data_IF_936994095306
#
_entry.id   IF_936994095306
#
_cell.length_a   1.000
_cell.length_b   1.000
_cell.length_c   1.000
_cell.angle_alpha   90.00
_cell.angle_beta   90.00
_cell.angle_gamma   90.00
#
_symmetry.space_group_name_H-M   'P 1'
#
loop_
_entity.id
_entity.type
_entity.pdbx_description
1 polymer ?
#
# COMPACT_ATOMS: atom_id res chain seq x y z
N UNK A 1 7.83 -50.76 10.83
CA UNK A 1 9.91 -51.36 11.14
C UNK A 1 10.72 -50.27 11.10
N UNK A 2 11.28 -49.93 11.84
CA UNK A 2 12.59 -49.20 12.05
C UNK A 2 12.14 -47.69 12.31
N UNK A 3 12.68 -47.23 13.89
CA UNK A 3 12.87 -46.04 13.97
C UNK A 3 14.04 -45.86 13.87
N UNK A 4 14.34 -44.48 13.96
CA UNK A 4 16.15 -44.34 13.81
C UNK A 4 16.14 -42.39 14.28
N UNK A 5 15.67 -41.75 15.26
CA UNK A 5 16.68 -41.44 16.52
C UNK A 5 17.55 -39.77 16.28
N UNK A 6 16.37 -39.49 17.02
CA UNK A 6 17.13 -37.93 17.98
C UNK A 6 18.46 -38.11 17.91
N UNK A 7 18.46 -36.99 17.50
CA UNK A 7 20.19 -36.39 17.66
C UNK A 7 20.25 -34.76 18.57
N UNK A 8 19.90 -34.73 20.06
CA UNK A 8 20.51 -33.43 21.00
C UNK A 8 21.80 -33.15 20.46
N UNK A 9 21.60 -31.80 20.67
CA UNK A 9 23.28 -31.11 20.52
C UNK A 9 23.38 -30.54 21.80
N UNK A 10 24.10 -30.81 22.93
CA UNK A 10 24.56 -29.64 24.21
C UNK A 10 25.61 -28.89 23.96
N UNK A 11 25.03 -27.53 24.48
CA UNK A 11 25.89 -26.80 24.66
C UNK A 11 26.34 -26.45 26.32
N UNK A 12 28.17 -26.63 25.28
CA UNK A 12 29.40 -26.31 26.33
C UNK A 12 29.29 -25.19 27.29
N UNK A 13 29.17 -25.06 28.80
CA UNK A 13 29.57 -23.93 29.49
C UNK A 13 30.91 -23.00 29.32
N UNK A 14 30.83 -22.56 29.50
CA UNK A 14 31.95 -21.19 29.91
C UNK A 14 32.31 -21.46 30.83
N UNK A 15 33.33 -21.65 31.43
CA UNK A 15 34.17 -21.23 32.71
C UNK A 15 34.56 -20.24 32.88
N UNK A 16 34.61 -19.18 34.34
CA UNK A 16 35.07 -18.09 34.78
C UNK A 16 36.31 -18.93 35.46
N UNK A 17 37.20 -17.95 35.40
CA UNK A 17 38.87 -18.10 36.13
C UNK A 17 38.82 -17.36 36.77
N UNK A 18 39.14 -17.75 38.46
CA UNK A 18 39.22 -16.96 39.60
C UNK A 18 40.39 -16.46 39.40
N UNK A 19 41.34 -15.26 39.46
CA UNK A 19 42.56 -15.00 40.10
C UNK A 19 42.33 -14.45 41.75
N UNK A 20 43.11 -14.97 42.05
CA UNK A 20 43.71 -14.90 43.33
C UNK A 20 45.01 -13.92 43.50
N UNK A 21 45.50 -13.37 44.47
CA UNK A 21 46.38 -12.44 44.39
C UNK A 21 46.45 -12.44 46.29
N UNK A 22 47.70 -13.31 47.33
CA UNK A 22 47.88 -13.23 47.89
C UNK A 22 48.86 -12.04 48.77
N UNK A 23 48.86 -11.11 49.26
CA UNK A 23 50.42 -10.65 49.88
C UNK A 23 50.00 -10.64 51.34
N UNK A 24 51.14 -11.23 52.01
CA UNK A 24 51.49 -11.55 52.88
C UNK A 24 52.40 -10.06 53.77
N UNK A 25 52.21 -9.38 54.40
CA UNK A 25 53.19 -9.41 55.67
C UNK A 25 52.89 -7.94 56.83
N UNK A 26 53.72 -8.27 57.58
CA UNK A 26 54.31 -7.90 58.57
C UNK A 26 54.01 -6.98 59.80
N UNK A 27 53.87 -7.18 61.10
CA UNK A 27 53.65 -6.95 62.26
C UNK A 27 54.50 -6.02 62.86
N UNK A 28 54.42 -4.91 63.41
CA UNK A 28 55.21 -3.97 64.56
C UNK A 28 54.39 -3.71 65.71
N UNK A 29 54.96 -4.13 66.79
CA UNK A 29 53.94 -3.91 68.07
C UNK A 29 54.90 -2.50 68.36
N UNK A 30 54.26 -1.40 68.46
CA UNK A 30 54.70 -0.63 69.35
C UNK A 30 53.57 -0.22 70.38
N UNK A 31 53.77 0.30 71.99
CA UNK A 31 53.43 0.31 72.90
C UNK A 31 53.80 1.57 73.21
N UNK A 32 52.93 2.83 73.00
CA UNK A 32 52.80 4.07 74.13
C UNK A 32 51.84 4.18 74.82
N UNK A 33 51.85 4.26 76.31
CA UNK A 33 51.01 4.43 77.81
C UNK A 33 50.80 6.27 77.50
N UNK A 34 49.91 6.76 77.33
CA UNK A 34 49.42 7.83 78.15
C UNK A 34 47.99 8.87 77.95
N UNK A 35 47.36 8.46 79.56
CA UNK A 35 46.89 9.93 79.66
C UNK A 35 45.33 10.18 79.11
N UNK A 36 44.51 9.52 80.03
CA UNK A 36 43.09 10.10 80.63
C UNK A 36 43.00 11.60 79.81
N UNK A 37 42.27 12.21 79.19
CA UNK A 37 41.66 13.12 79.75
C UNK A 37 39.76 13.26 79.85
N UNK A 38 38.77 13.36 79.88
CA UNK A 38 37.26 13.25 80.03
C UNK A 38 36.96 13.76 78.70
N UNK A 39 36.38 13.02 77.73
CA UNK A 39 35.45 13.60 75.98
C UNK A 39 34.17 14.02 76.70
N UNK A 40 33.95 15.44 76.26
CA UNK A 40 32.90 16.28 76.23
C UNK A 40 32.32 15.81 74.96
N UNK A 41 30.88 15.05 75.57
CA UNK A 41 29.78 14.85 74.53
C UNK A 41 29.56 16.29 73.53
N UNK A 42 29.62 15.86 72.37
CA UNK A 42 29.32 17.03 71.69
C UNK A 42 28.32 16.04 70.86
N UNK A 43 26.81 16.48 71.49
CA UNK A 43 25.67 16.17 70.51
C UNK A 43 25.77 16.70 68.98
N UNK A 44 26.00 15.65 68.01
CA UNK A 44 25.80 16.15 66.89
C UNK A 44 24.45 16.25 66.57
N UNK A 45 23.66 16.88 66.15
CA UNK A 45 22.31 16.62 65.95
C UNK A 45 22.13 16.01 64.39
N UNK A 46 21.77 14.59 64.15
CA UNK A 46 21.46 13.99 63.45
C UNK A 46 20.08 14.14 62.90
N UNK A 47 20.41 14.99 61.44
CA UNK A 47 19.41 15.50 60.67
C UNK A 47 18.95 13.96 59.93
N UNK A 48 17.80 13.80 60.57
CA UNK A 48 16.96 12.27 60.28
C UNK A 48 16.89 12.59 58.67
N UNK A 49 17.04 12.61 57.58
CA UNK A 49 16.90 12.60 55.86
C UNK A 49 15.08 12.64 56.05
N UNK A 50 14.62 13.26 55.78
CA UNK A 50 13.14 13.33 55.19
C UNK A 50 13.41 12.85 54.08
N UNK A 51 12.74 11.59 54.18
CA UNK A 51 12.60 10.79 52.97
C UNK A 51 11.10 11.52 52.10
N UNK A 52 11.39 12.18 51.31
CA UNK A 52 10.21 12.43 50.45
C UNK A 52 9.41 11.38 49.43
N UNK A 53 8.30 11.12 49.80
CA UNK A 53 7.82 9.98 48.91
C UNK A 53 7.74 10.49 47.79
N UNK A 54 8.77 10.04 46.60
CA UNK A 54 8.32 10.37 45.01
C UNK A 54 7.25 9.89 44.81
N UNK A 55 6.15 10.45 44.81
CA UNK A 55 5.23 9.37 43.84
C UNK A 55 5.16 9.21 42.53
N UNK A 56 5.81 8.10 42.45
CA UNK A 56 6.34 7.34 41.04
C UNK A 56 4.97 7.55 40.37
N UNK A 57 4.56 8.69 39.46
CA UNK A 57 3.89 8.71 38.12
C UNK A 57 3.71 7.24 37.35
N UNK A 58 3.36 6.38 37.70
CA UNK A 58 2.93 5.45 36.42
C UNK A 58 2.36 6.08 35.39
N UNK A 59 3.09 6.69 34.62
CA UNK A 59 2.11 6.44 33.11
C UNK A 59 1.56 5.62 32.90
N UNK A 60 0.29 5.54 32.91
CA UNK A 60 -0.50 4.21 32.82
C UNK A 60 -0.45 4.40 30.76
N UNK A 61 0.25 3.67 30.03
CA UNK A 61 0.27 3.48 28.64
C UNK A 61 -1.03 3.50 28.21
N UNK A 62 -1.37 4.87 27.79
CA UNK A 62 -2.73 4.88 27.01
C UNK A 62 -3.26 3.65 25.94
N UNK A 63 -3.98 3.06 26.14
CA UNK A 63 -4.38 2.60 25.18
C UNK A 63 -4.68 2.78 24.22
N UNK A 64 -3.96 2.91 22.86
CA UNK A 64 -3.75 2.89 21.39
C UNK A 64 -4.63 3.11 20.84
N UNK A 65 -5.76 2.11 21.17
CA UNK A 65 -7.18 1.90 20.86
C UNK A 65 -7.46 0.48 19.28
N UNK A 66 -8.10 1.14 18.70
CA UNK A 66 -8.02 0.36 17.12
C UNK A 66 -8.95 1.22 16.23
N UNK A 67 -8.56 0.76 14.88
CA UNK A 67 -9.61 1.15 13.95
C UNK A 67 -10.26 0.04 12.47
N UNK A 68 -11.11 0.73 11.93
CA UNK A 68 -11.70 -0.50 11.06
C UNK A 68 -11.44 -0.10 9.81
N UNK A 69 -10.81 -0.69 8.87
CA UNK A 69 -10.20 -0.57 7.28
C UNK A 69 -11.16 -1.83 6.52
N UNK A 70 -12.03 -1.31 5.65
CA UNK A 70 -12.29 -1.36 4.32
C UNK A 70 -11.97 -1.28 3.44
N UNK A 71 -10.92 -2.60 2.85
CA UNK A 71 -9.79 -2.48 1.98
C UNK A 71 -10.18 -2.92 0.41
N UNK A 72 -10.31 -2.25 -0.34
CA UNK A 72 -10.79 -2.88 -1.98
C UNK A 72 -9.48 -3.60 -2.35
N UNK A 73 -8.04 -3.14 -1.52
CA UNK A 73 -6.67 -3.63 -2.08
C UNK A 73 -6.62 -4.70 -1.45
N UNK A 74 -5.65 -6.10 -1.92
CA UNK A 74 -5.71 -7.64 -1.75
C UNK A 74 -5.01 -7.33 -0.43
N UNK A 75 -5.15 -7.93 0.58
CA UNK A 75 -4.23 -8.31 1.53
C UNK A 75 -2.80 -8.46 1.06
N UNK A 76 -2.83 -9.55 0.23
CA UNK A 76 -1.24 -9.66 -0.25
C UNK A 76 -0.99 -8.35 -1.07
N UNK A 77 -1.32 -7.38 -1.00
CA UNK A 77 -0.58 -6.07 -1.41
C UNK A 77 -0.35 -5.14 -0.18
N UNK A 78 -1.18 -5.47 0.88
CA UNK A 78 -1.11 -4.36 1.55
C UNK A 78 -1.02 -4.10 3.52
N UNK A 79 -1.29 -5.87 3.39
CA UNK A 79 -1.43 -6.77 4.74
C UNK A 79 -0.19 -6.31 5.56
N UNK A 80 1.14 -6.30 5.03
CA UNK A 80 2.07 -6.08 5.70
C UNK A 80 2.60 -5.19 6.13
N UNK A 81 2.23 -4.19 5.29
CA UNK A 81 2.44 -2.26 5.68
C UNK A 81 1.51 -2.29 6.77
N UNK A 82 -0.15 -2.61 6.62
CA UNK A 82 -0.91 -3.03 8.21
C UNK A 82 -0.38 -3.09 8.98
N UNK A 83 0.10 -4.44 9.41
CA UNK A 83 0.88 -5.07 10.32
C UNK A 83 1.65 -3.92 10.71
N UNK A 84 2.69 -3.54 9.78
CA UNK A 84 4.06 -2.23 10.13
C UNK A 84 3.26 -1.18 10.56
N UNK A 85 2.18 -0.82 10.63
CA UNK A 85 1.66 0.12 11.28
C UNK A 85 0.96 -0.14 12.62
N UNK A 86 0.30 -1.47 12.83
CA UNK A 86 -0.05 -1.91 14.57
C UNK A 86 1.44 -2.47 15.19
N UNK A 87 2.38 -2.59 14.48
CA UNK A 87 3.61 -3.01 15.32
C UNK A 87 4.33 -1.43 15.63
N UNK A 88 4.13 -0.42 15.04
CA UNK A 88 4.73 0.62 15.30
C UNK A 88 3.65 1.83 16.02
N UNK A 89 2.72 1.64 15.95
CA UNK A 89 1.63 2.56 16.87
C UNK A 89 0.59 1.81 18.03
N UNK A 90 1.00 0.24 18.32
CA UNK A 90 0.21 -0.15 18.47
C UNK A 90 -1.50 -0.76 18.64
N UNK A 91 -1.93 0.23 17.69
CA UNK A 91 -3.31 0.24 17.25
C UNK A 91 -3.49 -0.63 16.07
N UNK A 92 -4.67 -1.47 16.80
CA UNK A 92 -5.18 -2.90 16.45
C UNK A 92 -5.94 -1.87 15.11
N UNK A 93 -5.97 -3.14 13.79
CA UNK A 93 -6.44 -2.18 12.33
C UNK A 93 -7.24 -3.80 12.36
N UNK A 94 -8.40 -3.91 12.26
CA UNK A 94 -8.89 -4.57 11.96
C UNK A 94 -9.79 -4.04 10.42
N UNK A 95 -9.53 -5.32 9.54
CA UNK A 95 -9.62 -5.30 8.12
C UNK A 95 -10.45 -5.92 7.45
N UNK A 96 -11.42 -5.47 6.88
CA UNK A 96 -12.39 -5.97 5.51
C UNK A 96 -11.87 -6.06 4.52
N UNK A 97 -11.49 -7.12 3.53
CA UNK A 97 -11.22 -7.10 2.22
C UNK A 97 -12.05 -7.56 1.39
N UNK A 98 -12.40 -6.83 0.94
CA UNK A 98 -13.30 -7.02 -1.14
C UNK A 98 -13.03 -6.20 -1.61
N UNK A 99 -13.65 -6.43 -3.04
CA UNK A 99 -13.99 -5.13 -4.44
C UNK A 99 -13.62 -4.11 -3.75
N UNK A 100 -13.48 -3.25 -4.19
CA UNK A 100 -13.97 -1.74 -4.37
C UNK A 100 -14.70 -1.43 -4.15
N UNK A 101 -15.88 -1.99 -5.45
CA UNK A 101 -16.99 -1.18 -5.59
C UNK A 101 -18.14 -1.91 -4.70
N UNK A 102 -17.80 -3.30 -4.34
CA UNK A 102 -18.81 -3.86 -3.59
C UNK A 102 -18.87 -3.12 -1.94
N UNK A 103 -17.50 -2.74 -1.96
CA UNK A 103 -17.18 -2.36 -0.30
C UNK A 103 -17.84 -0.82 -0.19
N UNK A 104 -17.91 0.21 -1.79
CA UNK A 104 -18.55 1.95 -1.57
C UNK A 104 -19.90 1.21 -1.63
N UNK A 105 -20.75 0.23 -2.67
CA UNK A 105 -21.67 -0.26 -1.96
C UNK A 105 -22.44 -0.58 -0.83
N UNK A 106 -21.26 -1.83 0.03
CA UNK A 106 -21.60 -1.81 1.38
C UNK A 106 -21.52 -0.72 2.36
N UNK A 107 -20.66 0.25 2.17
CA UNK A 107 -20.79 1.64 3.04
C UNK A 107 -22.06 2.57 2.67
N UNK A 108 -22.69 2.40 1.57
CA UNK A 108 -23.47 2.90 1.17
C UNK A 108 -24.88 2.53 1.75
N UNK A 109 -24.97 1.56 1.82
CA UNK A 109 -26.08 0.23 2.16
C UNK A 109 -26.05 0.78 4.38
N UNK A 110 -24.70 0.78 4.57
CA UNK A 110 -25.23 0.11 5.85
C UNK A 110 -25.15 1.99 6.65
N UNK A 111 -25.30 3.29 5.92
CA UNK A 111 -24.99 4.34 5.93
C UNK A 111 -24.64 4.58 7.26
N UNK A 112 -25.43 5.75 7.97
CA UNK A 112 -24.99 6.54 9.18
C UNK A 112 -24.54 5.04 10.18
N UNK A 113 -24.48 3.63 10.02
CA UNK A 113 -24.11 2.47 11.15
C UNK A 113 -23.02 1.88 10.16
N UNK A 114 -22.24 2.32 9.31
CA UNK A 114 -21.13 1.89 9.07
C UNK A 114 -19.94 1.85 10.12
N UNK A 115 -19.32 0.58 9.95
CA UNK A 115 -18.33 0.69 11.34
C UNK A 115 -16.91 0.98 10.87
N UNK A 116 -16.77 1.15 9.27
CA UNK A 116 -15.49 1.82 8.67
C UNK A 116 -14.83 3.12 9.06
N UNK A 117 -13.67 3.21 9.61
CA UNK A 117 -13.67 4.76 9.80
C UNK A 117 -12.46 4.81 8.20
N UNK A 118 -12.00 3.52 7.78
CA UNK A 118 -11.06 3.97 6.44
C UNK A 118 -11.81 3.00 5.32
N UNK A 119 -12.44 3.68 3.98
CA UNK A 119 -11.98 3.40 2.81
C UNK A 119 -10.68 3.35 2.24
N UNK A 120 -10.19 2.39 2.02
CA UNK A 120 -9.22 2.28 0.78
C UNK A 120 -9.08 1.35 -0.04
N UNK A 121 -9.91 2.17 -1.64
CA UNK A 121 -10.00 2.01 -3.06
C UNK A 121 -8.49 1.38 -3.51
N UNK A 122 -8.70 0.37 -4.81
CA UNK A 122 -8.03 -0.11 -5.59
C UNK A 122 -7.46 1.29 -6.62
N UNK A 123 -8.64 2.05 -6.59
CA UNK A 123 -8.60 2.85 -8.02
C UNK A 123 -9.12 4.36 -7.68
N UNK A 124 -9.38 5.51 -8.31
CA UNK A 124 -10.18 7.30 -7.55
C UNK A 124 -11.52 6.61 -7.87
N UNK A 125 -11.90 5.69 -8.90
CA UNK A 125 -13.23 5.80 -9.39
C UNK A 125 -14.29 5.60 -8.14
N UNK A 126 -13.75 4.42 -6.60
CA UNK A 126 -14.46 4.28 -5.95
C UNK A 126 -14.22 5.26 -4.97
N UNK A 127 -13.29 6.11 -4.44
CA UNK A 127 -13.06 7.27 -3.78
C UNK A 127 -14.17 8.21 -3.82
N UNK A 128 -13.90 8.60 -5.59
CA UNK A 128 -14.92 9.90 -5.78
C UNK A 128 -16.50 9.93 -6.05
N UNK A 129 -16.69 8.44 -6.04
CA UNK A 129 -18.17 7.93 -6.29
C UNK A 129 -18.59 8.43 -4.35
N UNK A 130 -17.88 7.72 -3.60
CA UNK A 130 -18.02 8.04 -2.22
C UNK A 130 -18.33 9.28 -1.67
N UNK A 131 -17.02 9.74 -2.28
CA UNK A 131 -16.65 11.43 -2.24
C UNK A 131 -18.05 12.55 -2.54
N UNK A 132 -18.44 12.07 -3.95
CA UNK A 132 -19.72 12.86 -4.38
C UNK A 132 -20.97 12.60 -3.62
N UNK A 133 -21.14 11.48 -3.46
CA UNK A 133 -22.05 10.64 -1.88
C UNK A 133 -22.14 11.43 -0.55
N UNK A 134 -20.75 12.09 -0.47
CA UNK A 134 -21.04 13.12 0.32
C UNK A 134 -20.63 11.83 2.23
N UNK A 135 -20.00 10.72 1.60
CA UNK A 135 -19.69 9.63 3.19
C UNK A 135 -17.77 9.73 2.91
N UNK A 136 -17.34 11.10 2.82
CA UNK A 136 -16.04 11.32 2.73
C UNK A 136 -15.69 12.50 3.49
N UNK A 137 -15.08 12.95 4.72
CA UNK A 137 -14.86 13.96 5.22
C UNK A 137 -13.26 14.46 4.21
N UNK A 138 -13.55 16.01 4.73
CA UNK A 138 -12.19 16.92 4.08
C UNK A 138 -10.94 16.73 5.26
N UNK A 139 -9.79 15.95 4.41
CA UNK A 139 -8.60 15.16 5.36
C UNK A 139 -8.19 16.76 5.63
N UNK A 140 -6.91 17.09 6.68
CA UNK A 140 -6.40 17.75 7.48
C UNK A 140 -5.14 18.35 6.22
N UNK A 141 -4.89 19.16 6.34
CA UNK A 141 -4.19 20.19 5.30
C UNK A 141 -3.09 19.28 5.14
N UNK A 142 -2.29 18.90 6.25
CA UNK A 142 -0.97 18.43 6.84
C UNK A 142 -1.02 16.45 6.57
N UNK A 143 -2.19 16.21 6.18
CA UNK A 143 -2.56 14.80 5.58
C UNK A 143 -2.15 15.06 3.77
N UNK A 144 -2.80 16.13 3.30
CA UNK A 144 -2.97 16.09 1.86
C UNK A 144 -2.12 16.90 0.83
N UNK A 145 -1.04 17.69 1.97
CA UNK A 145 0.10 18.35 1.49
C UNK A 145 0.96 17.35 1.15
N UNK A 146 1.53 16.21 2.20
CA UNK A 146 1.70 14.73 1.77
C UNK A 146 2.63 14.50 0.39
N UNK A 147 1.15 14.36 0.06
CA UNK A 147 1.00 13.80 -1.34
C UNK A 147 0.66 14.72 -2.59
N UNK A 148 1.57 14.06 -3.92
CA UNK A 148 1.83 15.35 -5.07
C UNK A 148 0.53 15.63 -5.86
N UNK A 149 0.07 17.01 -6.12
CA UNK A 149 -0.69 17.31 -6.40
C UNK A 149 -1.73 16.46 -8.05
N UNK A 150 -1.19 15.91 -8.75
CA UNK A 150 -1.29 14.46 -9.77
C UNK A 150 -2.46 13.48 -8.56
N UNK A 151 -2.22 13.56 -7.31
CA UNK A 151 -2.75 12.16 -6.32
C UNK A 151 -3.69 12.25 -5.71
N UNK A 152 -4.22 13.84 -5.51
CA UNK A 152 -5.46 13.92 -4.70
C UNK A 152 -6.39 14.75 -5.79
N UNK A 153 -7.62 14.94 -4.76
CA UNK A 153 -8.82 15.55 -5.81
C UNK A 153 -8.81 16.60 -4.68
N UNK A 154 -9.10 17.86 -5.55
CA UNK A 154 -9.44 19.34 -5.45
C UNK A 154 -10.15 19.22 -4.16
N UNK A 155 -10.98 18.61 -3.64
CA UNK A 155 -12.29 18.93 -2.25
C UNK A 155 -11.67 18.28 -1.26
N UNK A 156 -10.26 17.57 -1.07
CA UNK A 156 -9.41 17.47 -0.43
C UNK A 156 -10.29 15.82 0.22
N UNK A 157 -11.20 14.88 -0.10
CA UNK A 157 -11.68 14.32 0.56
C UNK A 157 -10.98 13.15 0.67
N UNK A 158 -9.79 12.60 0.39
CA UNK A 158 -9.22 11.52 0.15
C UNK A 158 -7.84 12.00 -0.74
N UNK A 159 -6.70 11.33 -0.35
CA UNK A 159 -5.65 11.04 -0.84
C UNK A 159 -5.03 9.64 -1.97
N UNK A 160 -4.48 10.07 -2.68
CA UNK A 160 -3.18 8.76 -3.63
C UNK A 160 -2.47 8.34 -2.22
N UNK A 161 -2.19 7.02 -2.47
CA UNK A 161 -0.87 6.25 -1.45
C UNK A 161 -0.32 6.07 -2.54
N UNK A 162 -0.70 4.89 -3.85
CA UNK A 162 0.61 4.45 -4.42
C UNK A 162 0.20 4.90 -6.24
N UNK A 163 0.58 4.40 -7.08
CA UNK A 163 0.58 5.20 -8.44
C UNK A 163 0.46 3.77 -9.06
N UNK A 164 -0.07 3.77 -10.21
CA UNK A 164 -0.92 2.70 -11.15
C UNK A 164 -0.91 2.73 -12.50
N UNK A 165 0.49 2.48 -13.05
CA UNK A 165 0.29 2.74 -14.54
C UNK A 165 -0.66 1.58 -15.03
N UNK A 166 -1.32 1.99 -16.07
CA UNK A 166 -1.80 1.14 -17.24
C UNK A 166 -0.79 0.76 -18.47
N UNK A 167 -1.26 -0.01 -18.10
CA UNK A 167 0.05 -0.85 -19.36
C UNK A 167 -0.93 -2.34 -20.75
N UNK A 168 0.36 -2.61 -21.65
CA UNK A 168 -0.22 -3.09 -22.27
C UNK A 168 0.68 -4.64 -21.91
N UNK A 169 0.54 -5.64 -20.86
CA UNK A 169 1.02 -7.04 -20.97
C UNK A 169 1.10 -7.27 -22.56
N UNK A 170 2.45 -7.99 -23.36
CA UNK A 170 2.51 -8.63 -24.13
C UNK A 170 3.28 -9.97 -24.11
N UNK A 171 3.31 -10.90 -25.02
CA UNK A 171 4.37 -12.08 -25.41
C UNK A 171 5.60 -11.61 -25.69
N UNK A 172 6.53 -12.29 -25.29
CA UNK A 172 7.84 -11.20 -25.92
C UNK A 172 8.52 -12.26 -27.19
N UNK A 173 7.42 -12.87 -27.55
CA UNK A 173 7.48 -13.47 -28.65
C UNK A 173 7.15 -12.56 -29.95
N UNK A 174 6.47 -11.41 -29.74
CA UNK A 174 6.29 -10.45 -30.71
C UNK A 174 7.45 -9.60 -30.72
N UNK A 175 7.76 -9.34 -31.76
CA UNK A 175 8.79 -7.99 -32.20
C UNK A 175 8.14 -6.84 -32.32
N UNK A 176 9.18 -5.47 -31.77
CA UNK A 176 8.83 -4.72 -31.18
C UNK A 176 8.36 -4.12 -32.19
N UNK A 177 8.48 -4.06 -33.62
CA UNK A 177 7.98 -3.11 -34.70
C UNK A 177 6.01 -3.98 -35.04
N UNK A 178 5.74 -4.79 -34.18
CA UNK A 178 4.50 -5.38 -34.62
C UNK A 178 3.39 -4.83 -33.23
N UNK A 179 4.50 -4.22 -32.29
CA UNK A 179 3.75 -3.34 -31.04
C UNK A 179 2.56 -2.56 -31.27
N UNK A 180 1.68 -2.00 -30.67
CA UNK A 180 0.52 -0.69 -30.75
C UNK A 180 0.85 0.04 -30.24
N UNK A 181 0.95 1.21 -31.29
CA UNK A 181 1.51 2.82 -30.48
C UNK A 181 0.35 3.42 -29.50
N UNK A 182 -0.86 2.78 -29.68
CA UNK A 182 -2.03 3.41 -28.97
C UNK A 182 -2.86 2.44 -28.57
N UNK A 183 -4.25 3.30 -27.96
CA UNK A 183 -5.00 1.82 -27.48
C UNK A 183 -6.23 2.00 -29.08
N UNK A 184 -6.35 2.99 -30.04
CA UNK A 184 -6.58 2.75 -31.18
C UNK A 184 -6.43 1.47 -32.12
N UNK A 185 -4.99 1.22 -31.90
CA UNK A 185 -4.36 0.04 -33.17
C UNK A 185 -5.28 -1.05 -32.45
N UNK A 186 -5.20 -1.22 -31.09
CA UNK A 186 -5.97 -2.86 -30.54
C UNK A 186 -7.57 -2.97 -31.36
N UNK A 187 -8.26 -1.99 -32.03
CA UNK A 187 -9.54 -2.52 -32.89
C UNK A 187 -9.27 -2.88 -34.38
N UNK A 188 -7.70 -2.54 -34.71
CA UNK A 188 -7.12 -3.08 -35.92
C UNK A 188 -7.80 -4.81 -36.06
N UNK A 189 -8.33 -5.52 -37.29
CA UNK A 189 -8.44 -6.60 -37.38
C UNK A 189 -7.53 -7.49 -36.99
N UNK A 190 -6.40 -7.03 -37.54
CA UNK A 190 -4.98 -7.90 -36.99
C UNK A 190 -4.67 -8.87 -35.23
N UNK A 191 -5.72 -7.90 -35.19
CA UNK A 191 -6.26 -8.25 -33.39
C UNK A 191 -6.61 -9.41 -33.15
N UNK A 192 -7.82 -9.72 -33.73
CA UNK A 192 -8.98 -10.48 -33.69
C UNK A 192 -8.19 -11.91 -33.05
N UNK A 193 -8.98 -12.37 -32.37
CA UNK A 193 -8.81 -13.36 -31.13
C UNK A 193 -7.34 -13.43 -30.20
N UNK A 194 -6.61 -12.38 -30.55
CA UNK A 194 -5.79 -12.19 -29.95
C UNK A 194 -5.43 -11.36 -28.50
N UNK A 195 -6.20 -10.53 -28.30
CA UNK A 195 -6.48 -9.64 -26.85
C UNK A 195 -6.95 -9.92 -25.62
N UNK A 196 -6.93 -9.53 -24.60
CA UNK A 196 -7.45 -9.77 -23.45
C UNK A 196 -7.63 -8.18 -22.70
N UNK A 197 -8.45 -8.77 -21.70
CA UNK A 197 -9.28 -7.62 -21.16
C UNK A 197 -10.25 -7.78 -19.67
N UNK A 198 -10.58 -7.28 -18.88
CA UNK A 198 -10.97 -7.49 -18.15
C UNK A 198 -11.99 -6.34 -17.45
N UNK A 199 -13.40 -6.90 -18.07
CA UNK A 199 -14.46 -5.50 -17.76
C UNK A 199 -14.76 -5.12 -16.86
N UNK A 200 -14.82 -6.31 -15.61
CA UNK A 200 -15.10 -6.51 -14.26
C UNK A 200 -14.45 -5.98 -13.27
N UNK A 201 -12.98 -5.64 -13.64
CA UNK A 201 -12.04 -4.92 -13.21
C UNK A 201 -11.98 -3.65 -12.96
N UNK A 202 -12.15 -2.96 -11.70
CA UNK A 202 -12.20 -1.59 -11.67
C UNK A 202 -11.44 -0.87 -12.16
N UNK A 203 -9.96 -0.80 -12.25
CA UNK A 203 -8.99 -0.20 -13.17
C UNK A 203 -9.76 -0.33 -14.14
N UNK A 204 -9.83 -1.22 -15.00
CA UNK A 204 -10.20 -1.20 -16.16
C UNK A 204 -11.44 -0.02 -16.44
N UNK A 205 -12.45 -0.16 -15.58
CA UNK A 205 -13.50 0.68 -15.43
C UNK A 205 -13.15 1.88 -15.48
N UNK A 206 -12.02 2.20 -14.67
CA UNK A 206 -11.73 3.87 -14.37
C UNK A 206 -10.88 4.20 -15.31
N UNK A 207 -10.32 3.27 -16.25
CA UNK A 207 -9.42 3.61 -17.41
C UNK A 207 -10.89 4.22 -18.63
N UNK A 208 -11.75 3.78 -18.77
CA UNK A 208 -12.61 3.50 -19.46
C UNK A 208 -13.62 5.05 -18.88
N UNK A 209 -13.36 5.06 -17.78
CA UNK A 209 -14.29 6.23 -17.41
C UNK A 209 -12.67 7.69 -18.32
N UNK A 210 -11.96 7.54 -18.05
CA UNK A 210 -10.69 8.67 -18.67
C UNK A 210 -10.60 8.51 -20.05
N UNK A 211 -11.34 7.63 -20.66
CA UNK A 211 -11.79 7.24 -22.62
C UNK A 211 -12.56 8.18 -22.12
N UNK A 212 -14.20 8.15 -21.91
CA UNK A 212 -15.12 8.62 -22.32
C UNK A 212 -14.96 9.98 -21.77
N UNK A 213 -13.96 10.50 -20.62
CA UNK A 213 -13.36 12.20 -20.63
C UNK A 213 -12.62 12.47 -21.98
N UNK A 214 -11.74 11.73 -22.40
CA UNK A 214 -10.67 12.05 -23.36
C UNK A 214 -11.44 12.29 -24.53
N UNK A 215 -12.00 11.13 -25.04
CA UNK A 215 -12.20 10.96 -26.41
C UNK A 215 -13.85 10.78 -26.37
N UNK A 216 -14.51 11.30 -25.44
CA UNK A 216 -16.23 11.59 -25.58
C UNK A 216 -16.55 10.27 -25.90
N UNK A 217 -18.15 9.79 -25.41
CA UNK A 217 -18.63 8.80 -25.49
C UNK A 217 -18.75 7.81 -27.06
N UNK A 218 -19.03 8.81 -27.58
CA UNK A 218 -19.27 8.16 -28.98
C UNK A 218 -17.38 7.67 -29.51
N UNK A 219 -16.72 8.07 -29.56
CA UNK A 219 -15.11 7.64 -29.91
C UNK A 219 -15.35 6.29 -28.78
N UNK A 220 -15.29 6.40 -27.54
CA UNK A 220 -15.06 5.37 -26.61
C UNK A 220 -15.99 3.77 -26.81
N UNK A 221 -17.32 4.23 -27.18
CA UNK A 221 -18.25 3.34 -27.27
C UNK A 221 -17.81 2.19 -28.74
N UNK A 222 -17.24 3.07 -29.60
CA UNK A 222 -16.89 2.81 -30.79
C UNK A 222 -15.68 2.24 -30.42
N UNK A 223 -14.29 1.88 -29.34
CA UNK A 223 -13.65 1.52 -29.37
C UNK A 223 -14.28 -0.18 -28.25
N UNK A 224 -14.88 -0.05 -27.92
CA UNK A 224 -15.38 -1.02 -27.38
C UNK A 224 -16.09 -1.81 -27.90
N UNK A 225 -17.15 -1.37 -28.66
CA UNK A 225 -17.33 -2.22 -30.24
C UNK A 225 -16.45 -2.75 -30.96
N UNK A 226 -15.18 -2.02 -31.21
CA UNK A 226 -14.29 -2.55 -32.41
C UNK A 226 -13.45 -3.65 -31.66
N UNK A 227 -13.42 -4.00 -30.01
CA UNK A 227 -12.86 -4.54 -29.17
C UNK A 227 -13.66 -5.60 -28.96
N UNK A 228 -14.51 -5.82 -29.17
CA UNK A 228 -15.35 -7.01 -28.96
C UNK A 228 -15.74 -7.81 -30.14
N UNK A 229 -15.82 -7.00 -31.33
CA UNK A 229 -15.64 -7.40 -32.78
C UNK A 229 -14.21 -8.28 -33.01
N UNK A 230 -13.09 -7.41 -32.58
CA UNK A 230 -11.79 -8.59 -32.38
C UNK A 230 -12.18 -9.98 -31.52
N UNK A 231 -12.95 -10.01 -31.04
CA UNK A 231 -13.14 -11.07 -29.34
C UNK A 231 -12.08 -11.07 -28.71
N UNK A 232 -12.14 -9.76 -28.40
CA UNK A 232 -10.86 -9.85 -27.09
C UNK A 232 -12.01 -10.87 -25.98
N UNK A 233 -10.73 -11.10 -25.49
CA UNK A 233 -10.88 -12.62 -24.43
C UNK A 233 -11.21 -12.11 -23.10
N UNK A 234 -11.96 -12.44 -22.22
CA UNK A 234 -12.79 -11.85 -21.14
C UNK A 234 -12.00 -12.29 -19.98
N UNK A 235 -10.97 -11.67 -18.76
CA UNK A 235 -10.83 -12.75 -18.15
C UNK A 235 -11.15 -11.70 -16.72
N UNK A 236 -11.01 -12.49 -15.60
CA UNK A 236 -11.87 -12.32 -14.20
C UNK A 236 -11.36 -11.11 -13.36
N UNK A 237 -9.80 -10.89 -14.18
CA UNK A 237 -8.80 -9.91 -13.24
C UNK A 237 -7.50 -10.00 -14.35
N UNK A 238 -6.49 -9.03 -14.05
CA UNK A 238 -5.07 -8.85 -14.70
C UNK A 238 -4.36 -9.87 -14.39
N UNK A 239 -4.40 -10.66 -13.42
CA UNK A 239 -3.15 -12.33 -13.36
C UNK A 239 -3.05 -12.86 -14.03
N UNK A 240 -4.39 -13.73 -14.65
CA UNK A 240 -4.81 -14.54 -15.77
C UNK A 240 -4.62 -13.87 -16.95
N UNK A 241 -4.42 -12.07 -17.43
CA UNK A 241 -3.91 -12.08 -18.58
C UNK A 241 -2.47 -12.41 -18.88
N UNK A 242 -1.81 -11.61 -17.62
CA UNK A 242 -0.21 -11.89 -17.52
C UNK A 242 0.73 -13.56 -17.86
N UNK A 243 -0.37 -14.17 -17.23
CA UNK A 243 0.01 -15.63 -17.49
C UNK A 243 -0.54 -16.13 -18.82
N UNK A 244 -1.70 -15.66 -19.02
CA UNK A 244 -2.04 -15.62 -20.76
C UNK A 244 -1.43 -15.66 -21.38
N UNK A 245 -0.67 -13.82 -21.68
CA UNK A 245 0.17 -13.25 -22.64
C UNK A 245 1.78 -14.28 -22.50
N UNK A 246 2.18 -14.56 -21.68
CA UNK A 246 3.77 -15.39 -21.43
C UNK A 246 3.12 -16.76 -21.77
N UNK A 247 2.34 -17.52 -21.55
CA UNK A 247 1.93 -18.57 -22.89
C UNK A 247 1.41 -19.12 -23.54
N UNK A 248 1.21 -17.24 -24.63
CA UNK A 248 0.66 -17.21 -25.96
C UNK A 248 -0.23 -17.78 -26.22
N UNK A 249 -1.35 -17.66 -25.35
CA UNK A 249 -2.88 -17.83 -25.18
C UNK A 249 -3.54 -15.86 -25.81
N UNK A 250 -2.99 -15.16 -25.40
CA UNK A 250 -3.22 -13.86 -26.45
C UNK A 250 -1.83 -12.85 -26.65
N UNK A 251 -2.16 -12.37 -27.42
CA UNK A 251 -0.74 -11.30 -27.86
C UNK A 251 -0.86 -10.41 -26.52
N UNK A 252 -1.90 -9.46 -26.85
CA UNK A 252 -1.89 -8.22 -25.83
C UNK A 252 -2.93 -8.59 -24.67
N UNK A 253 -2.79 -7.94 -23.52
CA UNK A 253 -3.47 -7.72 -22.64
C UNK A 253 -3.40 -6.34 -21.61
N UNK A 254 -4.97 -6.24 -21.86
CA UNK A 254 -4.68 -4.47 -20.61
C UNK A 254 -4.86 -4.68 -19.44
N UNK A 255 -3.76 -3.97 -18.27
CA UNK A 255 -3.12 -4.47 -17.15
C UNK A 255 -2.74 -3.47 -16.29
N UNK A 256 -2.58 -3.17 -15.24
CA UNK A 256 -1.86 -2.75 -14.66
C UNK A 256 -0.14 -3.23 -14.55
N UNK A 257 0.79 -2.32 -14.41
CA UNK A 257 1.63 -2.72 -14.81
C UNK A 257 2.62 -3.76 -14.01
N UNK A 258 2.22 -3.40 -12.64
CA UNK A 258 2.82 -4.00 -11.37
C UNK A 258 2.52 -5.76 -11.37
N UNK A 259 1.79 -6.67 -11.83
CA UNK A 259 1.24 -7.44 -12.56
C UNK A 259 1.93 -8.35 -12.44
N UNK A 260 2.96 -7.71 -13.90
CA UNK A 260 4.42 -8.79 -14.22
C UNK A 260 5.14 -8.80 -13.74
N UNK A 261 5.64 -7.22 -12.95
CA UNK A 261 6.72 -7.64 -11.84
C UNK A 261 6.54 -8.84 -11.06
N UNK A 262 5.66 -9.05 -10.58
CA UNK A 262 5.31 -9.89 -9.15
C UNK A 262 5.42 -11.87 -10.25
N UNK A 263 5.12 -11.96 -11.28
CA UNK A 263 5.60 -13.14 -12.31
C UNK A 263 7.43 -13.16 -12.38
N UNK A 264 7.97 -11.88 -12.57
CA UNK A 264 9.45 -12.05 -13.24
C UNK A 264 10.19 -11.97 -11.49
N UNK A 265 9.86 -11.29 -10.42
CA UNK A 265 10.15 -11.46 -9.25
C UNK A 265 10.06 -13.38 -8.65
N UNK A 266 9.24 -14.21 -9.09
CA UNK A 266 9.04 -15.24 -9.22
C UNK A 266 10.34 -15.95 -10.40
N UNK A 267 9.64 -16.01 -11.26
CA UNK A 267 10.42 -17.22 -12.51
C UNK A 267 11.52 -16.36 -13.00
N UNK A 268 11.81 -15.05 -12.64
CA UNK A 268 13.08 -14.27 -13.23
C UNK A 268 12.69 -13.69 -14.59
N UNK A 269 13.59 -13.31 -15.70
CA UNK A 269 13.45 -12.88 -16.84
C UNK A 269 13.16 -14.01 -18.26
N UNK A 270 13.12 -15.67 -18.02
CA UNK A 270 12.49 -16.24 -18.98
C UNK A 270 11.27 -16.21 -18.49
N UNK A 271 10.52 -15.49 -17.81
CA UNK A 271 9.31 -15.23 -18.07
C UNK A 271 9.00 -14.44 -19.39
N UNK A 272 8.03 -15.35 -20.06
CA UNK A 272 7.53 -14.90 -21.64
C UNK A 272 6.48 -13.65 -21.98
N UNK A 273 6.36 -12.86 -20.89
CA UNK A 273 6.24 -11.60 -21.24
C UNK A 273 6.44 -10.07 -21.02
N UNK A 274 6.02 -9.34 -21.30
CA UNK A 274 6.61 -7.74 -20.91
C UNK A 274 5.58 -6.72 -20.89
N UNK A 275 5.73 -5.70 -19.98
CA UNK A 275 5.08 -4.38 -20.21
C UNK A 275 5.44 -3.37 -21.30
N UNK A 276 4.31 -2.95 -21.80
CA UNK A 276 4.13 -1.93 -23.31
C UNK A 276 3.80 -1.10 -22.19
N UNK A 277 4.47 0.26 -22.18
CA UNK A 277 3.76 1.52 -21.68
C UNK A 277 3.67 2.33 -22.83
N UNK A 278 2.65 2.62 -22.92
CA UNK A 278 2.40 3.84 -24.24
C UNK A 278 2.59 5.21 -23.27
N UNK A 279 3.27 5.56 -24.47
CA UNK A 279 3.23 7.35 -24.21
C UNK A 279 3.23 8.33 -25.13
N UNK A 280 2.07 8.15 -25.71
CA UNK A 280 1.01 8.80 -26.95
C UNK A 280 0.28 9.99 -25.90
N UNK A 281 0.12 10.14 -24.56
CA UNK A 281 -0.51 11.16 -23.94
C UNK A 281 -1.90 10.47 -23.72
N UNK A 282 -2.06 9.31 -24.35
CA UNK A 282 -3.72 9.50 -24.24
C UNK A 282 -4.04 8.07 -23.12
N UNK A 283 -5.36 7.71 -23.24
CA UNK A 283 -5.88 6.99 -21.75
C UNK A 283 -5.00 5.87 -21.23
N UNK A 284 -4.77 4.98 -22.69
CA UNK A 284 -3.51 4.08 -22.47
C UNK A 284 -2.62 4.04 -21.90
N UNK A 285 -1.66 5.66 -21.50
CA UNK A 285 -1.13 5.75 -20.66
C UNK A 285 -1.48 6.30 -19.13
N UNK A 286 -2.45 6.48 -19.00
CA UNK A 286 -3.13 6.62 -17.37
C UNK A 286 -2.45 6.08 -16.53
N UNK A 287 -2.13 7.42 -15.42
CA UNK A 287 -1.34 6.55 -14.08
C UNK A 287 -2.82 6.74 -12.99
N UNK A 288 -3.05 5.77 -12.64
CA UNK A 288 -4.64 6.11 -11.39
C UNK A 288 -3.55 5.39 -9.85
N UNK A 289 -4.66 6.42 -9.15
CA UNK A 289 -3.59 5.61 -7.70
C UNK A 289 -4.64 5.24 -6.98
N UNK A 290 -4.14 3.88 -5.93
CA UNK A 290 -4.69 3.24 -5.12
C UNK A 290 -4.59 4.33 -3.87
N UNK A 291 -5.98 4.84 -3.15
CA UNK A 291 -5.95 6.00 -2.44
C UNK A 291 -6.93 5.39 -0.98
N UNK A 292 -7.07 6.68 -0.17
CA UNK A 292 -8.06 5.98 0.66
C UNK A 292 -8.58 7.28 1.31
N UNK A 293 -9.50 7.70 1.75
CA UNK A 293 -10.61 8.40 2.56
C UNK A 293 -10.93 8.07 4.07
N UNK A 294 -11.19 8.98 4.96
CA UNK A 294 -11.93 8.78 6.16
C UNK A 294 -13.25 8.91 6.00
N UNK A 295 -13.72 7.71 6.12
CA UNK A 295 -15.42 7.82 6.33
C UNK A 295 -16.09 9.21 7.36
N UNK A 296 -17.36 9.56 6.88
CA UNK A 296 -18.00 10.27 7.60
C UNK A 296 -18.42 10.35 9.17
N UNK A 297 -18.98 8.78 9.24
CA UNK A 297 -19.54 7.72 10.34
C UNK A 297 -17.74 7.41 11.41
N UNK A 298 -16.75 8.13 11.06
CA UNK A 298 -15.46 7.35 12.09
C UNK A 298 -15.41 7.54 13.14
N UNK A 299 -15.79 6.25 13.74
CA UNK A 299 -15.78 6.51 15.33
C UNK A 299 -14.17 6.56 15.70
N UNK A 300 -13.02 6.26 14.63
CA UNK A 300 -11.85 6.05 15.63
C UNK A 300 -11.03 7.14 14.48
N UNK A 301 -11.26 8.47 14.57
CA UNK A 301 -10.88 9.67 13.24
C UNK A 301 -9.09 9.66 13.47
N UNK A 302 -9.06 9.78 14.71
CA UNK A 302 -7.64 10.28 15.70
C UNK A 302 -6.89 9.13 14.52
N UNK A 303 -6.91 7.35 14.70
CA UNK A 303 -5.90 6.69 14.67
C UNK A 303 -6.22 6.63 13.01
N UNK A 304 -7.14 7.05 12.36
CA UNK A 304 -7.67 7.18 11.04
C UNK A 304 -6.47 7.90 10.15
N UNK A 305 -6.16 8.71 10.49
CA UNK A 305 -5.75 9.76 10.43
C UNK A 305 -4.01 9.56 10.68
N UNK A 306 -3.50 8.86 11.76
CA UNK A 306 -2.33 8.55 11.94
C UNK A 306 -2.10 7.48 10.91
N UNK A 307 -2.91 6.49 10.10
CA UNK A 307 -2.77 5.60 9.27
C UNK A 307 -2.10 6.21 8.01
N UNK A 308 -3.49 7.27 7.69
CA UNK A 308 -3.24 8.10 6.68
C UNK A 308 -1.50 8.05 6.75
N UNK A 309 -1.32 9.07 7.94
CA UNK A 309 0.41 9.93 7.74
C UNK A 309 1.09 8.77 7.76
N UNK A 310 0.83 7.47 8.23
CA UNK A 310 2.06 6.37 8.34
C UNK A 310 1.93 5.90 6.76
N UNK A 311 0.89 5.96 6.33
CA UNK A 311 1.26 5.55 4.37
C UNK A 311 1.71 6.14 3.69
N UNK A 312 1.49 7.80 4.04
CA UNK A 312 2.68 8.66 3.05
C UNK A 312 3.86 9.22 3.97
N UNK A 313 4.53 8.30 4.67
CA UNK A 313 5.47 8.20 5.40
C UNK A 313 6.78 7.63 4.06
N UNK A 314 7.49 7.87 4.07
CA UNK A 314 9.15 7.46 3.62
C UNK A 314 8.97 6.08 3.50
N UNK A 315 8.61 5.36 4.56
CA UNK A 315 9.06 4.03 4.63
C UNK A 315 7.86 3.28 4.40
N UNK A 316 6.35 3.79 4.13
CA UNK A 316 5.36 3.14 3.75
C UNK A 316 5.42 3.24 2.20
N UNK A 317 5.96 4.11 1.99
CA UNK A 317 6.33 4.71 0.06
C UNK A 317 6.94 4.11 -0.75
N UNK A 318 8.50 4.01 0.19
CA UNK A 318 9.44 2.40 -0.19
C UNK A 318 8.77 1.17 0.05
N UNK A 319 7.97 1.12 0.69
CA UNK A 319 7.43 -0.75 0.09
C UNK A 319 6.47 -0.49 -0.94
N UNK A 320 6.03 0.46 -1.22
CA UNK A 320 4.83 0.25 -2.04
C UNK A 320 5.46 0.37 -3.56
N UNK A 321 6.68 0.93 -3.58
CA UNK A 321 7.19 0.94 -4.75
C UNK A 321 8.22 -0.13 -4.65
N UNK A 322 9.09 -0.64 -3.59
CA UNK A 322 10.18 -1.65 -3.33
C UNK A 322 9.49 -3.17 -3.53
N UNK A 323 8.29 -3.46 -2.81
CA UNK A 323 7.37 -4.85 -2.46
C UNK A 323 6.20 -4.51 -3.31
N UNK A 324 5.92 -3.33 -4.07
CA UNK A 324 4.52 -3.97 -4.79
C UNK A 324 5.02 -3.68 -6.25
N UNK A 325 5.78 -2.68 -6.27
CA UNK A 325 6.01 -2.21 -7.19
C UNK A 325 5.39 -1.39 -8.30
N UNK A 326 4.71 0.21 -7.07
CA UNK A 326 3.84 0.93 -7.68
C UNK A 326 4.70 2.01 -7.63
N UNK A 327 4.51 2.99 -8.13
CA UNK A 327 4.84 4.27 -8.33
C UNK A 327 4.60 5.34 -7.24
N UNK A 328 5.69 6.03 -6.10
CA UNK A 328 5.47 6.46 -4.84
C UNK A 328 4.30 7.75 -5.43
N UNK A 329 3.79 8.05 -4.60
CA UNK A 329 3.01 9.71 -4.61
C UNK A 329 3.84 10.63 -3.94
N UNK A 330 4.41 10.31 -2.71
CA UNK A 330 5.01 11.18 -2.05
C UNK A 330 6.61 11.59 -2.85
N UNK A 331 7.22 13.25 -2.77
CA UNK A 331 8.13 13.59 -3.45
C UNK A 331 9.89 12.86 -2.48
N UNK A 332 10.45 12.81 -3.60
CA UNK A 332 12.12 12.37 -3.04
C UNK A 332 11.98 10.96 -2.99
N UNK A 333 10.96 9.95 -2.60
CA UNK A 333 10.85 8.57 -2.92
C UNK A 333 11.41 7.90 -4.26
N UNK A 334 12.45 7.25 -3.98
CA UNK A 334 12.62 6.71 -5.71
C UNK A 334 11.40 5.23 -6.08
N UNK A 335 11.23 5.36 -7.77
CA UNK A 335 10.55 4.73 -8.40
C UNK A 335 11.91 3.14 -8.39
N UNK A 336 11.05 2.17 -8.23
CA UNK A 336 11.61 1.08 -8.43
C UNK A 336 12.32 1.24 -9.55
N UNK A 337 14.02 0.70 -9.23
CA UNK A 337 14.99 0.29 -10.78
C UNK A 337 13.42 -0.37 -11.78
N UNK A 338 13.03 -1.33 -11.97
CA UNK A 338 12.51 -1.84 -13.15
C UNK A 338 11.71 -1.07 -13.97
N UNK A 339 10.82 -0.10 -13.61
CA UNK A 339 10.35 0.47 -13.22
C UNK A 339 10.48 2.07 -14.63
N UNK A 340 10.09 2.52 -16.09
CA UNK A 340 10.20 3.63 -16.18
C UNK A 340 10.30 4.72 -14.73
N UNK A 341 11.40 6.04 -15.29
CA UNK A 341 10.86 7.12 -14.61
C UNK A 341 9.37 7.78 -14.92
N UNK A 342 8.95 7.70 -13.74
CA UNK A 342 7.50 8.53 -13.86
C UNK A 342 7.52 9.62 -14.80
N UNK A 343 8.41 10.28 -15.28
CA UNK A 343 8.19 11.56 -15.83
C UNK A 343 8.29 10.78 -17.11
N UNK A 344 8.53 9.80 -17.91
CA UNK A 344 8.31 9.16 -18.67
C UNK A 344 7.41 8.66 -19.03
N UNK A 345 6.59 8.66 -18.16
CA UNK A 345 5.11 8.17 -18.43
C UNK A 345 3.88 8.72 -19.14
N UNK A 346 4.22 9.99 -19.97
CA UNK A 346 3.63 10.91 -20.52
C UNK A 346 1.89 10.66 -20.06
N UNK A 347 1.92 11.18 -18.83
CA UNK A 347 0.23 11.38 -18.75
C UNK A 347 -0.36 12.27 -19.14
N UNK A 348 -1.84 11.69 -19.57
CA UNK A 348 -2.63 12.62 -19.80
C UNK A 348 -2.92 13.59 -18.36
N UNK A 349 -3.47 14.91 -19.45
CA UNK A 349 -3.89 16.23 -18.22
C UNK A 349 -5.22 15.37 -17.49
N UNK A 350 -5.42 14.58 -17.09
CA UNK A 350 -6.74 14.13 -16.43
C UNK A 350 -6.64 14.60 -14.70
N UNK A 351 -7.27 15.08 -14.56
CA UNK A 351 -7.55 14.91 -12.61
C UNK A 351 -7.96 13.77 -12.18
N UNK A 352 -8.08 13.40 -10.56
CA UNK A 352 -8.57 12.13 -9.78
C UNK A 352 -9.58 12.19 -10.19
N UNK A 353 -10.39 13.43 -9.79
CA UNK A 353 -11.78 13.58 -9.78
C UNK A 353 -12.56 13.28 -11.55
N UNK A 354 -11.87 13.50 -12.80
CA UNK A 354 -12.54 13.47 -13.70
C UNK A 354 -12.63 11.63 -14.14
N UNK A 355 -12.34 10.70 -12.72
CA UNK A 355 -12.09 9.25 -13.56
C UNK A 355 -13.47 8.97 -12.70
N UNK A 356 -14.03 9.93 -11.61
CA UNK A 356 -15.38 9.56 -10.33
C UNK A 356 -16.61 8.78 -11.16
N UNK A 357 -16.83 9.46 -12.59
CA UNK A 357 -18.13 8.52 -13.21
C UNK A 357 -18.15 7.16 -13.66
N UNK A 358 -17.96 6.23 -12.59
CA UNK A 358 -18.13 5.23 -12.58
C UNK A 358 -19.54 4.77 -13.37
N UNK A 359 -20.68 5.45 -12.74
CA UNK A 359 -22.00 4.72 -13.41
C UNK A 359 -22.37 4.97 -14.21
N UNK A 360 -21.97 6.06 -15.45
CA UNK A 360 -22.06 6.02 -17.19
C UNK A 360 -21.27 5.10 -17.68
N UNK A 361 -19.82 4.98 -16.89
CA UNK A 361 -19.22 3.36 -17.57
C UNK A 361 -20.08 2.10 -17.68
N UNK A 362 -20.49 1.94 -16.59
CA UNK A 362 -21.08 0.93 -16.18
C UNK A 362 -22.30 0.69 -16.86
N UNK A 363 -22.81 1.66 -17.63
CA UNK A 363 -24.37 1.72 -17.97
C UNK A 363 -24.02 1.62 -19.87
N UNK A 364 -22.55 2.14 -20.01
CA UNK A 364 -22.23 1.77 -21.15
C UNK A 364 -21.83 0.10 -21.51
N UNK A 365 -21.23 -0.33 -20.61
CA UNK A 365 -20.68 -1.76 -20.34
C UNK A 365 -22.06 -2.52 -20.11
N UNK A 366 -22.95 -2.68 -19.36
CA UNK A 366 -24.14 -3.10 -19.66
C UNK A 366 -25.16 -3.49 -20.98
N UNK A 367 -25.08 -2.12 -21.41
CA UNK A 367 -25.57 -1.86 -23.16
C UNK A 367 -24.82 -2.62 -23.86
N UNK A 368 -23.49 -2.84 -23.60
CA UNK A 368 -22.66 -3.41 -24.66
C UNK A 368 -22.59 -5.26 -24.18
N UNK A 369 -23.42 -5.52 -23.43
CA UNK A 369 -23.18 -6.76 -22.62
C UNK A 369 -21.84 -7.38 -21.93
N UNK A 370 -20.85 -6.57 -21.92
CA UNK A 370 -19.78 -6.63 -21.17
C UNK A 370 -19.83 -6.95 -19.62
N UNK A 371 -21.20 -6.58 -18.76
CA UNK A 371 -21.81 -6.52 -17.17
C UNK A 371 -23.08 -7.59 -17.20
N UNK A 372 -23.06 -8.27 -16.34
CA UNK A 372 -24.43 -8.65 -16.09
C UNK A 372 -24.90 -7.47 -15.42
#
# INVERSE_FOLDING_TARGET
>A
MKLGQVRSIVMSGYQLKKCSYLFLGLVMLISFISCSQPEKIVEIPVEVPVVKEVEKIIEVEKDPGKMVLYSGRKESLVGEIVKQFEEATGIDVQVKYAKTFPLAAMILEEGDRSPADIYFAQDPGGLGFLSAEGRLVELPQDITDRVADWAKPKDRTWIGLSGRARTLVYTASLEESDLPSSLEDLVNPRWKGKLGWAPANSSFQTMITGMRVMWGEAKTREWLEGMIDNKAITYPKNTPQVAAAAAEEINIGLVNHYYLHRFLAEEGDKFNARNLYLSDGGPGSLVMVAGAGILDTAENRENAEKFLKFLTSTVAQQYFSGQVYEYPVVEGVKTHKFLPAFTELNMPELSMEDLADLKGTQTIFRELGMLD
#
